data_IF_990915005292
#
_entry.id   IF_990915005292
#
_cell.length_a   1.000
_cell.length_b   1.000
_cell.length_c   1.000
_cell.angle_alpha   90.00
_cell.angle_beta   90.00
_cell.angle_gamma   90.00
#
_symmetry.space_group_name_H-M   'P 1'
#
loop_
_entity.id
_entity.type
_entity.pdbx_description
1 polymer ?
#
# COMPACT_ATOMS: atom_id res chain seq x y z
N UNK A 1 5.08 11.57 -1.49
CA UNK A 1 4.16 10.19 -2.03
C UNK A 1 2.66 10.30 -2.41
N UNK A 2 1.58 10.45 -1.57
CA UNK A 2 0.18 10.54 -2.38
C UNK A 2 -0.17 11.09 -3.41
N UNK A 3 0.40 12.42 -3.80
CA UNK A 3 -0.02 13.05 -4.58
C UNK A 3 0.98 12.49 -6.23
N UNK A 4 2.08 11.52 -6.23
CA UNK A 4 2.63 10.79 -6.90
C UNK A 4 1.95 9.66 -7.44
N UNK A 5 1.48 9.03 -6.48
CA UNK A 5 0.84 7.70 -6.49
C UNK A 5 -0.60 7.79 -6.69
N UNK A 6 -1.26 8.79 -6.37
CA UNK A 6 -2.67 8.96 -6.64
C UNK A 6 -3.61 8.42 -7.83
N UNK A 7 -2.94 8.78 -9.32
CA UNK A 7 -2.95 8.65 -10.30
C UNK A 7 -3.06 6.96 -10.58
N UNK A 8 -2.21 5.93 -10.34
CA UNK A 8 -1.62 4.99 -10.00
C UNK A 8 -2.95 3.95 -8.93
N UNK A 9 -3.10 4.83 -8.12
CA UNK A 9 -4.38 4.12 -7.05
C UNK A 9 -5.61 4.25 -7.79
N UNK A 10 -6.05 5.09 -8.16
CA UNK A 10 -7.31 5.56 -8.75
C UNK A 10 -7.48 4.42 -9.62
N UNK A 11 -6.83 4.31 -10.82
CA UNK A 11 -6.63 3.03 -12.21
C UNK A 11 -6.98 1.87 -11.42
N UNK A 12 -5.97 1.27 -10.59
CA UNK A 12 -6.50 0.26 -9.19
C UNK A 12 -7.50 -0.04 -8.82
N UNK A 13 -8.60 1.21 -8.10
CA UNK A 13 -9.95 1.32 -7.91
C UNK A 13 -10.92 0.96 -8.68
N UNK A 14 -10.88 1.77 -10.06
CA UNK A 14 -11.69 2.27 -11.35
C UNK A 14 -11.49 0.88 -11.91
N UNK A 15 -10.56 -0.01 -11.73
CA UNK A 15 -10.51 -1.54 -12.33
C UNK A 15 -11.51 -2.29 -11.55
N UNK A 16 -10.99 -2.06 -10.40
CA UNK A 16 -11.62 -3.31 -9.67
C UNK A 16 -13.31 -2.98 -9.23
N UNK A 17 -13.80 -1.44 -9.40
CA UNK A 17 -15.24 -1.42 -9.47
C UNK A 17 -15.63 -1.68 -10.68
N UNK A 18 -14.81 -1.56 -11.73
CA UNK A 18 -15.60 -1.99 -13.14
C UNK A 18 -15.53 -3.30 -13.20
N UNK A 19 -15.12 -3.92 -12.42
CA UNK A 19 -14.99 -5.54 -12.47
C UNK A 19 -16.06 -6.48 -11.87
N UNK A 20 -17.44 -5.86 -10.96
CA UNK A 20 -18.34 -6.12 -10.51
C UNK A 20 -19.58 -6.09 -11.94
N UNK A 21 -20.06 -7.08 -11.86
CA UNK A 21 -21.09 -7.01 -12.48
C UNK A 21 -22.47 -5.94 -12.34
N UNK A 22 -22.78 -5.24 -13.21
CA UNK A 22 -23.68 -4.69 -13.08
C UNK A 22 -25.07 -5.40 -12.74
N UNK A 23 -25.44 -6.49 -13.47
CA UNK A 23 -26.34 -7.64 -13.04
C UNK A 23 -26.53 -7.64 -11.69
N UNK A 24 -25.52 -7.73 -10.49
CA UNK A 24 -25.66 -7.40 -8.93
C UNK A 24 -26.47 -6.75 -8.25
N UNK A 25 -26.34 -5.56 -9.33
CA UNK A 25 -27.03 -4.33 -8.37
C UNK A 25 -28.51 -4.21 -9.09
N UNK A 26 -28.48 -4.88 -10.10
CA UNK A 26 -30.23 -4.84 -10.66
C UNK A 26 -30.87 -5.91 -10.03
N UNK A 27 -30.39 -7.18 -9.68
CA UNK A 27 -30.96 -8.00 -8.71
C UNK A 27 -31.60 -7.63 -7.43
N UNK A 28 -30.23 -6.76 -6.76
CA UNK A 28 -30.54 -6.02 -5.56
C UNK A 28 -31.32 -5.11 -5.72
N UNK A 29 -31.57 -4.21 -6.64
CA UNK A 29 -32.46 -2.97 -6.46
C UNK A 29 -34.21 -3.64 -7.11
N UNK A 30 -34.09 -4.47 -7.58
CA UNK A 30 -35.74 -5.68 -7.74
C UNK A 30 -35.47 -6.05 -6.23
N UNK A 31 -34.76 -6.58 -5.27
CA UNK A 31 -35.00 -6.98 -3.72
C UNK A 31 -34.96 -5.93 -3.02
N UNK A 32 -35.58 -4.52 -3.48
CA UNK A 32 -35.46 -3.32 -2.70
C UNK A 32 -33.93 -2.82 -2.20
N UNK A 33 -32.91 -3.61 -2.04
CA UNK A 33 -31.81 -3.14 -1.54
C UNK A 33 -31.81 -1.46 -1.72
N UNK A 34 -31.41 -0.70 -0.87
CA UNK A 34 -31.12 0.79 -0.99
C UNK A 34 -29.21 0.55 -1.51
N UNK A 35 -28.82 1.85 -1.65
CA UNK A 35 -27.59 2.04 -2.27
C UNK A 35 -26.42 1.44 -1.23
N UNK A 36 -26.54 2.29 0.16
CA UNK A 36 -25.50 1.58 1.38
C UNK A 36 -25.80 0.20 1.38
N UNK A 37 -27.09 -0.73 1.40
CA UNK A 37 -26.80 -1.88 1.40
C UNK A 37 -25.90 -2.49 0.54
N UNK A 38 -26.71 -1.91 -0.66
CA UNK A 38 -25.62 -2.78 -2.08
C UNK A 38 -24.17 -2.32 -1.62
N UNK A 39 -23.39 -1.17 -1.63
CA UNK A 39 -21.99 -0.66 -1.05
C UNK A 39 -21.59 -1.60 -0.21
N UNK A 40 -22.38 -2.07 1.48
CA UNK A 40 -21.74 -2.84 2.11
C UNK A 40 -21.51 -4.34 2.02
N UNK A 41 -23.15 -4.63 1.47
CA UNK A 41 -23.04 -5.90 0.94
C UNK A 41 -22.56 -7.00 -0.59
N UNK A 42 -22.18 -5.88 -1.45
CA UNK A 42 -22.18 -6.56 -2.66
C UNK A 42 -20.95 -5.84 -2.93
N UNK A 43 -20.44 -4.57 -2.81
CA UNK A 43 -19.49 -3.59 -3.75
C UNK A 43 -18.29 -3.75 -3.37
N UNK A 44 -18.27 -4.06 -1.48
CA UNK A 44 -17.38 -4.08 -0.64
C UNK A 44 -16.91 -5.59 -0.43
N UNK A 45 -17.22 -6.27 -0.53
CA UNK A 45 -16.53 -7.90 -0.29
C UNK A 45 -16.68 -8.01 -1.29
N UNK A 46 -17.06 -7.85 -2.71
CA UNK A 46 -16.33 -8.03 -4.04
C UNK A 46 -14.91 -7.28 -4.17
N UNK A 47 -14.91 -5.99 -3.87
CA UNK A 47 -13.39 -5.57 -3.85
C UNK A 47 -12.37 -5.85 -3.00
N UNK A 48 -12.88 -6.33 -2.03
CA UNK A 48 -12.39 -6.56 -0.50
C UNK A 48 -10.40 -7.68 -1.11
N UNK A 49 -10.44 -8.89 -1.78
CA UNK A 49 -8.96 -8.82 -2.50
C UNK A 49 -8.45 -7.93 -2.86
N UNK A 50 -8.80 -7.01 -3.81
CA UNK A 50 -8.38 -5.60 -4.67
C UNK A 50 -7.93 -4.66 -3.78
N UNK A 51 -8.33 -4.14 -1.91
CA UNK A 51 -8.30 -3.37 -1.26
C UNK A 51 -6.83 -4.29 -0.36
N UNK A 52 -6.89 -5.00 -0.38
CA UNK A 52 -5.32 -5.79 0.41
C UNK A 52 -4.63 -5.60 -0.46
N UNK A 53 -4.62 -5.85 -2.16
CA UNK A 53 -3.57 -5.71 -3.07
C UNK A 53 -2.88 -3.94 -2.53
N UNK A 54 -4.11 -3.02 -2.80
CA UNK A 54 -3.30 -2.06 -3.12
C UNK A 54 -2.74 -1.45 -1.79
N UNK A 55 -3.62 -1.84 -0.32
CA UNK A 55 -2.85 -1.65 0.62
C UNK A 55 -0.99 -2.00 0.56
N UNK A 56 -1.13 -3.41 0.61
CA UNK A 56 0.32 -3.81 0.06
C UNK A 56 1.07 -2.99 -0.31
N UNK A 57 0.74 -3.09 -1.73
CA UNK A 57 1.29 -2.72 -2.64
C UNK A 57 1.53 -0.91 -2.73
N UNK A 58 0.77 -0.20 -1.72
CA UNK A 58 1.17 1.37 -1.41
C UNK A 58 2.09 1.54 -0.64
N UNK A 59 1.67 0.44 0.37
CA UNK A 59 2.91 0.13 1.82
C UNK A 59 4.39 -0.29 1.13
N UNK A 60 4.26 -1.00 0.43
CA UNK A 60 5.42 -1.60 -0.36
C UNK A 60 6.31 -0.04 -0.94
N UNK A 61 5.55 0.38 -2.09
CA UNK A 61 5.89 1.80 -2.76
C UNK A 61 6.36 3.08 -1.92
N UNK A 62 5.52 2.89 -0.33
CA UNK A 62 6.07 4.31 0.23
C UNK A 62 7.61 4.61 0.85
N UNK A 63 8.12 3.08 0.83
CA UNK A 63 9.30 2.82 0.29
C UNK A 63 10.99 3.69 -0.15
N UNK A 64 9.70 3.35 -1.56
CA UNK A 64 10.21 4.34 -2.62
C UNK A 64 10.31 5.84 -2.90
N UNK A 65 9.74 6.49 -2.03
CA UNK A 65 9.72 8.09 -2.23
C UNK A 65 11.29 8.82 -1.90
N UNK A 66 12.23 7.88 -1.06
CA UNK A 66 13.73 8.54 -1.46
C UNK A 66 14.08 9.52 -2.67
N UNK A 67 13.91 9.07 -3.70
CA UNK A 67 15.08 9.69 -4.44
C UNK A 67 14.32 10.83 -4.84
N UNK A 68 12.70 11.41 -4.52
CA UNK A 68 12.04 12.35 -4.50
C UNK A 68 13.13 13.44 -3.30
N UNK A 69 12.54 12.52 -2.21
CA UNK A 69 12.95 13.38 -0.84
C UNK A 69 14.66 13.88 -1.09
N UNK A 70 15.39 12.61 -1.65
CA UNK A 70 16.85 13.39 -2.19
C UNK A 70 17.10 14.13 -3.10
N UNK A 71 16.61 14.36 -3.98
CA UNK A 71 16.85 15.20 -5.34
C UNK A 71 16.34 16.52 -4.51
N UNK A 72 15.44 16.83 -3.79
CA UNK A 72 15.08 18.05 -2.75
C UNK A 72 16.42 18.67 -1.77
N UNK A 73 16.47 17.47 -0.98
CA UNK A 73 17.12 17.66 0.29
C UNK A 73 18.64 17.11 0.37
N UNK A 74 19.15 16.27 -0.64
CA UNK A 74 20.13 15.68 -0.70
C UNK A 74 20.86 14.69 0.52
N UNK A 75 21.61 14.11 0.54
CA UNK A 75 22.07 13.31 1.94
C UNK A 75 21.68 13.05 3.06
N UNK A 76 21.78 14.42 3.68
CA UNK A 76 21.43 15.24 5.01
C UNK A 76 20.51 15.97 4.81
N UNK A 77 19.33 15.63 5.17
CA UNK A 77 17.86 16.52 5.18
C UNK A 77 17.82 16.69 6.51
N UNK A 78 17.19 17.89 6.85
CA UNK A 78 16.76 18.06 8.26
C UNK A 78 15.73 17.25 8.25
N UNK A 79 15.76 16.77 9.79
CA UNK A 79 15.37 15.76 10.83
C UNK A 79 14.12 14.63 10.14
N UNK A 80 13.11 16.23 9.33
CA UNK A 80 11.87 16.08 9.19
C UNK A 80 11.46 15.46 8.09
N UNK A 81 12.77 15.57 7.35
CA UNK A 81 12.48 15.26 6.01
C UNK A 81 13.59 13.48 5.66
N UNK A 82 14.04 13.12 6.94
CA UNK A 82 14.98 12.21 7.10
C UNK A 82 14.28 10.74 6.74
N UNK A 83 14.35 9.96 5.58
CA UNK A 83 13.93 8.89 5.56
C UNK A 83 14.54 7.72 5.90
N UNK A 84 14.21 6.64 6.26
CA UNK A 84 15.25 4.94 5.92
C UNK A 84 16.12 5.03 5.18
N UNK A 85 15.38 4.82 3.96
CA UNK A 85 16.33 5.04 2.82
C UNK A 85 17.57 6.07 2.91
N UNK A 86 17.65 7.01 3.41
CA UNK A 86 18.70 8.18 3.61
C UNK A 86 19.81 7.65 4.25
N UNK A 87 19.91 6.85 5.46
CA UNK A 87 20.25 6.07 6.35
C UNK A 87 20.99 5.20 5.55
N UNK A 88 20.74 4.00 4.94
CA UNK A 88 20.97 2.99 3.94
C UNK A 88 22.00 3.44 2.61
N UNK A 89 21.74 4.47 2.53
CA UNK A 89 22.07 5.57 1.46
C UNK A 89 23.52 5.99 2.25
N UNK A 90 23.75 6.96 2.92
CA UNK A 90 24.83 6.95 4.08
C UNK A 90 25.68 5.95 4.61
N UNK A 91 25.06 4.84 4.57
CA UNK A 91 26.00 3.24 4.81
C UNK A 91 26.82 3.10 3.70
N UNK A 92 25.98 3.22 2.28
CA UNK A 92 26.65 2.83 1.11
C UNK A 92 27.92 3.75 1.15
N UNK A 93 27.76 4.38 0.92
CA UNK A 93 28.50 6.02 0.84
C UNK A 93 29.85 5.51 1.82
N UNK A 94 29.79 4.96 2.89
CA UNK A 94 30.47 5.02 3.85
C UNK A 94 31.52 3.46 3.93
N UNK A 95 30.72 3.02 3.13
CA UNK A 95 31.78 1.08 2.81
C UNK A 95 30.78 0.59 3.95
N UNK A 96 29.84 0.81 5.11
CA UNK A 96 29.83 0.57 6.13
C UNK A 96 28.58 -0.98 5.82
N UNK A 97 29.40 -1.88 5.21
CA UNK A 97 28.38 -3.03 4.50
C UNK A 97 28.00 -4.03 5.38
N UNK A 98 28.34 -4.22 6.86
CA UNK A 98 28.06 -4.54 8.21
C UNK A 98 26.61 -4.37 8.73
N UNK A 99 26.60 -2.72 8.61
CA UNK A 99 25.14 -2.26 9.17
C UNK A 99 24.21 -2.07 8.12
N UNK A 100 24.79 -2.07 6.91
CA UNK A 100 23.50 -2.38 5.75
C UNK A 100 22.84 -3.63 5.50
N UNK A 101 23.76 -4.70 5.19
CA UNK A 101 23.54 -5.65 5.83
C UNK A 101 22.65 -6.20 7.18
N UNK A 102 22.87 -5.90 8.05
CA UNK A 102 22.22 -5.65 9.02
C UNK A 102 20.68 -5.53 8.94
N UNK A 103 21.09 -4.01 8.39
CA UNK A 103 19.20 -3.24 8.42
C UNK A 103 19.00 -3.88 7.66
N UNK A 104 18.94 -4.37 6.32
CA UNK A 104 18.51 -5.18 5.30
C UNK A 104 17.86 -6.19 5.92
N UNK A 105 18.35 -7.02 6.24
CA UNK A 105 17.59 -8.36 7.47
C UNK A 105 16.56 -8.24 8.21
N UNK A 106 17.18 -6.75 9.24
CA UNK A 106 16.14 -6.22 9.83
C UNK A 106 14.70 -5.33 9.37
N UNK A 107 15.26 -4.87 8.54
CA UNK A 107 13.70 -4.33 7.77
C UNK A 107 13.16 -5.28 6.77
N UNK A 108 13.44 -6.71 6.11
CA UNK A 108 12.71 -7.42 5.63
C UNK A 108 11.83 -8.72 6.61
N UNK A 109 12.47 -8.37 7.81
CA UNK A 109 11.77 -8.86 9.11
C UNK A 109 10.63 -8.50 9.15
N UNK A 110 10.83 -7.49 9.48
CA UNK A 110 9.79 -5.81 9.75
C UNK A 110 8.72 -5.99 8.86
N UNK A 111 8.67 -5.86 7.34
CA UNK A 111 7.99 -5.83 6.33
C UNK A 111 6.90 -7.09 6.35
N UNK A 112 8.24 -8.29 6.44
CA UNK A 112 7.73 -9.89 6.21
C UNK A 112 5.96 -9.70 7.71
N UNK A 113 6.70 -9.41 8.86
CA UNK A 113 5.60 -9.59 10.16
C UNK A 113 4.45 -8.76 9.66
N UNK A 114 4.90 -7.72 8.80
CA UNK A 114 3.78 -6.61 8.93
C UNK A 114 3.13 -7.25 7.75
N UNK A 115 3.21 -7.62 6.61
CA UNK A 115 2.33 -8.43 5.68
C UNK A 115 1.56 -9.86 6.31
N UNK A 116 2.24 -10.34 6.85
CA UNK A 116 1.86 -11.88 7.60
C UNK A 116 0.81 -11.16 8.63
N UNK A 117 0.56 -9.91 9.61
CA UNK A 117 -0.40 -9.80 9.90
C UNK A 117 -1.75 -9.21 9.35
N UNK A 118 -1.26 -8.33 8.05
CA UNK A 118 -2.21 -7.92 7.56
C UNK A 118 -3.01 -8.57 6.99
N UNK A 119 -2.04 -10.24 6.41
CA UNK A 119 -3.12 -11.28 5.60
C UNK A 119 -3.96 -12.43 6.91
N UNK A 120 -3.26 -12.45 8.31
CA UNK A 120 -4.39 -12.81 9.13
C UNK A 120 -5.16 -11.60 9.59
N UNK A 121 -5.32 -10.89 9.37
CA UNK A 121 -5.98 -10.33 10.10
C UNK A 121 -6.99 -10.07 9.12
N UNK A 122 -6.64 -9.97 7.88
CA UNK A 122 -8.07 -10.45 6.28
C UNK A 122 -8.72 -11.86 6.48
N UNK A 123 -7.89 -12.75 6.62
CA UNK A 123 -8.28 -14.03 6.26
C UNK A 123 -9.48 -14.59 7.82
N UNK A 124 -9.24 -13.57 9.16
CA UNK A 124 -10.09 -13.64 10.20
C UNK A 124 -11.64 -13.29 10.09
N UNK A 125 -11.75 -12.16 9.00
CA UNK A 125 -12.65 -11.70 8.97
C UNK A 125 -13.81 -12.16 7.69
N UNK A 126 -13.52 -13.43 7.42
CA UNK A 126 -13.77 -14.35 6.21
C UNK A 126 -14.99 -15.61 6.88
#
# INVERSE_FOLDING_TARGET
>A
YIWKNLGYTMVLWLAGLSSISPDLYEAAEMDGAGRMTQFFKITLPLIRPLIFTIVVLSFLNSFKVFREAYLVAGNYPQEDMYLLQHLFNNWFTDLSVDKMAAGSVLLALVITVFVLLLQKLWETNE
#
